data_IF_807015437772
#
_entry.id   IF_807015437772
#
_cell.length_a   1.000
_cell.length_b   1.000
_cell.length_c   1.000
_cell.angle_alpha   90.00
_cell.angle_beta   90.00
_cell.angle_gamma   90.00
#
_symmetry.space_group_name_H-M   'P 1'
#
loop_
_entity.id
_entity.type
_entity.pdbx_description
1 polymer ?
#
# COMPACT_ATOMS: atom_id res chain seq x y z
N UNK A 1 -2.70 13.06 25.62
CA UNK A 1 -1.68 12.69 24.75
C UNK A 1 -1.99 12.00 23.48
N UNK A 2 -2.68 12.73 22.30
CA UNK A 2 -2.69 12.13 21.01
C UNK A 2 -1.47 11.21 20.34
N UNK A 3 -1.55 9.58 20.50
CA UNK A 3 -0.72 8.96 20.09
C UNK A 3 -0.20 9.48 18.76
N UNK A 4 0.60 9.92 18.47
CA UNK A 4 0.90 9.95 16.82
C UNK A 4 1.24 8.74 16.55
N UNK A 5 0.47 7.86 15.48
CA UNK A 5 0.08 7.08 14.85
C UNK A 5 1.19 6.74 13.70
N UNK A 6 2.54 5.95 14.12
CA UNK A 6 3.29 6.20 13.24
C UNK A 6 3.17 5.28 11.76
N UNK A 7 4.09 5.46 10.73
CA UNK A 7 3.94 4.11 9.76
C UNK A 7 3.52 2.96 10.07
N UNK A 8 3.16 1.59 10.39
CA UNK A 8 2.96 0.91 10.35
C UNK A 8 3.49 -0.53 9.48
N UNK A 9 4.33 -1.21 9.49
CA UNK A 9 4.85 -2.41 8.92
C UNK A 9 4.28 -3.61 9.87
N UNK A 10 3.41 -4.72 8.74
CA UNK A 10 3.36 -5.50 9.09
C UNK A 10 3.38 -6.72 8.73
N UNK A 11 3.98 -7.84 9.61
CA UNK A 11 5.27 -8.88 9.77
C UNK A 11 3.91 -10.04 9.45
N UNK A 12 4.23 -11.02 8.98
CA UNK A 12 3.44 -12.18 9.32
C UNK A 12 4.36 -13.24 10.48
N UNK A 13 3.12 -13.88 11.34
CA UNK A 13 3.10 -14.38 12.53
C UNK A 13 3.76 -15.83 12.03
N UNK A 14 3.52 -16.24 10.74
CA UNK A 14 4.24 -17.24 10.32
C UNK A 14 5.40 -17.59 9.68
N UNK A 15 5.65 -16.22 9.42
CA UNK A 15 6.85 -15.68 8.60
C UNK A 15 7.66 -14.79 9.29
N UNK A 16 8.02 -14.35 10.18
CA UNK A 16 8.05 -13.03 11.17
C UNK A 16 9.32 -11.87 10.36
N UNK A 17 9.83 -13.10 9.26
CA UNK A 17 10.54 -11.55 8.76
C UNK A 17 10.21 -11.19 7.49
N UNK A 18 8.99 -12.02 6.95
CA UNK A 18 8.22 -11.38 5.61
C UNK A 18 7.45 -10.27 6.31
N UNK A 19 7.38 -9.17 5.19
CA UNK A 19 6.54 -7.96 5.32
C UNK A 19 5.48 -8.23 4.62
N UNK A 20 4.28 -8.10 5.23
CA UNK A 20 3.03 -8.19 4.11
C UNK A 20 2.18 -6.92 3.78
N UNK A 21 1.81 -6.20 4.67
CA UNK A 21 1.23 -5.00 4.67
C UNK A 21 1.90 -3.53 5.43
N UNK A 22 1.66 -2.73 4.22
CA UNK A 22 1.97 -1.11 5.01
C UNK A 22 0.94 -0.29 5.49
N UNK A 23 1.24 0.29 6.28
CA UNK A 23 0.24 1.56 6.46
C UNK A 23 0.95 2.71 6.40
N UNK A 24 0.78 3.51 5.63
CA UNK A 24 1.30 4.97 6.32
C UNK A 24 0.21 5.94 6.46
N UNK A 25 0.14 6.67 7.19
CA UNK A 25 -0.23 8.11 7.57
C UNK A 25 -0.25 9.56 7.10
N UNK A 26 -0.91 10.11 6.67
CA UNK A 26 -0.90 11.57 6.11
C UNK A 26 -0.37 12.45 7.25
N UNK A 27 0.22 12.08 8.51
CA UNK A 27 0.44 12.69 9.89
C UNK A 27 2.16 12.28 9.80
N UNK A 28 2.40 11.07 8.80
CA UNK A 28 3.84 10.64 8.27
C UNK A 28 4.42 11.66 7.82
N UNK A 29 3.81 11.84 6.98
CA UNK A 29 4.50 12.40 5.47
C UNK A 29 5.19 13.57 6.29
N UNK A 30 7.06 13.55 5.93
CA UNK A 30 7.29 14.88 5.72
C UNK A 30 9.04 14.31 5.00
N UNK A 31 9.12 15.53 4.21
CA UNK A 31 9.90 15.39 3.55
C UNK A 31 9.95 14.48 2.25
N UNK A 32 11.12 13.86 1.75
CA UNK A 32 11.21 12.42 1.06
C UNK A 32 11.08 10.93 1.63
N UNK A 33 10.32 10.37 1.71
CA UNK A 33 10.36 9.33 2.35
C UNK A 33 10.10 8.03 1.57
N UNK A 34 10.52 7.02 1.14
CA UNK A 34 10.36 6.06 0.45
C UNK A 34 9.65 5.41 1.58
N UNK A 35 8.63 4.64 0.84
CA UNK A 35 7.66 3.59 2.08
C UNK A 35 7.22 2.65 1.53
N UNK A 36 8.00 1.80 0.57
CA UNK A 36 7.74 0.90 0.18
C UNK A 36 9.53 -0.10 0.08
N UNK A 37 10.26 -0.90 0.96
CA UNK A 37 11.05 -1.70 0.42
C UNK A 37 11.32 -1.76 -0.76
N UNK A 38 12.22 -1.32 -1.61
CA UNK A 38 13.38 -1.37 -3.16
C UNK A 38 12.90 -2.86 -3.68
N UNK A 39 13.03 -3.74 -3.20
CA UNK A 39 13.00 -5.25 -3.43
C UNK A 39 11.56 -5.38 -4.00
N UNK A 40 10.19 -4.79 -3.72
CA UNK A 40 9.18 -5.29 -3.87
C UNK A 40 8.71 -4.49 -5.14
N UNK A 41 7.49 -5.22 -6.27
CA UNK A 41 7.11 -4.24 -7.11
C UNK A 41 6.65 -3.43 -7.14
N UNK A 42 5.43 -2.80 -6.43
CA UNK A 42 5.19 -1.47 -6.34
C UNK A 42 5.96 -0.72 -5.40
N UNK A 43 6.52 0.29 -5.65
CA UNK A 43 7.37 1.32 -4.91
C UNK A 43 6.55 2.65 -5.13
N UNK A 44 6.88 3.06 -4.01
CA UNK A 44 5.96 4.54 -3.67
C UNK A 44 7.10 5.04 -2.67
N UNK A 45 6.68 6.63 -2.74
CA UNK A 45 7.18 7.79 -1.99
C UNK A 45 6.46 8.71 -1.60
N UNK A 46 6.22 8.78 -0.57
CA UNK A 46 5.68 10.66 -0.25
C UNK A 46 6.60 11.57 0.11
N UNK A 47 6.33 12.69 -0.37
CA UNK A 47 6.90 14.21 -0.18
C UNK A 47 6.33 15.33 -0.04
N UNK A 48 6.75 16.01 1.35
CA UNK A 48 6.19 17.19 1.48
C UNK A 48 7.14 18.55 1.14
N UNK A 49 7.09 19.26 -0.16
CA UNK A 49 7.81 20.31 -0.46
C UNK A 49 7.18 21.60 0.12
N UNK A 50 7.94 22.43 -0.08
CA UNK A 50 7.55 24.01 -0.32
C UNK A 50 7.31 24.59 -1.67
N UNK A 51 6.54 25.34 -1.53
CA UNK A 51 6.42 26.31 -3.03
C UNK A 51 7.41 25.99 -3.70
N UNK A 52 7.42 26.61 -5.25
CA UNK A 52 8.25 27.04 -5.79
C UNK A 52 9.46 25.60 -5.97
N UNK A 53 9.38 24.32 -5.19
CA UNK A 53 10.33 23.34 -5.34
C UNK A 53 10.13 22.97 -6.67
N UNK A 54 11.18 22.92 -7.76
CA UNK A 54 10.90 21.82 -8.84
C UNK A 54 12.00 21.26 -9.34
N UNK A 55 11.72 20.06 -10.15
CA UNK A 55 13.03 18.79 -10.50
C UNK A 55 13.22 19.10 -11.63
N UNK A 56 14.94 18.47 -12.02
CA UNK A 56 14.75 18.56 -13.21
C UNK A 56 14.59 17.79 -14.09
N UNK A 57 14.41 18.56 -15.31
CA UNK A 57 12.94 17.27 -16.28
C UNK A 57 13.70 16.20 -16.73
N UNK A 58 13.26 14.66 -16.37
CA UNK A 58 14.11 13.83 -16.52
C UNK A 58 13.38 12.82 -17.53
N UNK A 59 13.94 11.90 -18.04
CA UNK A 59 13.07 10.39 -18.05
C UNK A 59 13.44 9.29 -17.99
N UNK A 60 12.60 8.21 -17.85
CA UNK A 60 13.14 6.68 -17.24
C UNK A 60 14.08 6.27 -18.21
N UNK A 61 14.76 5.09 -17.81
CA UNK A 61 15.35 4.22 -18.77
C UNK A 61 14.93 3.04 -18.79
N UNK A 62 14.37 2.24 -19.64
CA UNK A 62 13.96 1.16 -20.82
C UNK A 62 14.60 0.31 -19.98
N UNK A 63 14.26 -0.56 -18.83
CA UNK A 63 15.15 -1.79 -18.27
C UNK A 63 14.28 -2.95 -18.50
N UNK A 64 15.19 -4.05 -19.01
CA UNK A 64 14.94 -5.71 -19.06
C UNK A 64 14.98 -6.45 -18.12
N UNK A 65 14.23 -6.44 -16.97
CA UNK A 65 14.09 -7.24 -16.18
C UNK A 65 13.03 -8.64 -15.99
N UNK A 66 13.78 -9.51 -16.00
CA UNK A 66 12.76 -10.76 -15.62
C UNK A 66 12.77 -11.71 -14.25
N UNK A 67 11.80 -11.80 -13.56
CA UNK A 67 11.30 -12.26 -12.42
C UNK A 67 10.53 -14.06 -12.91
N UNK A 68 11.33 -14.62 -11.71
CA UNK A 68 10.87 -16.10 -11.74
C UNK A 68 9.36 -15.79 -11.31
N UNK A 69 9.07 -15.55 -10.07
CA UNK A 69 7.84 -15.07 -9.51
C UNK A 69 7.56 -13.75 -9.68
N UNK A 70 5.75 -13.42 -9.95
CA UNK A 70 5.17 -12.28 -9.63
C UNK A 70 4.15 -12.30 -9.26
N UNK A 71 3.73 -11.61 -7.79
CA UNK A 71 2.31 -11.48 -7.61
C UNK A 71 1.94 -9.91 -7.69
N UNK A 72 1.06 -9.67 -7.79
CA UNK A 72 0.00 -8.24 -8.06
C UNK A 72 -0.17 -8.00 -6.33
N UNK A 73 0.49 -6.46 -6.26
CA UNK A 73 0.84 -5.83 -5.10
C UNK A 73 0.07 -4.32 -5.33
N UNK A 74 -0.73 -4.14 -4.13
CA UNK A 74 -2.01 -3.43 -4.72
C UNK A 74 -1.37 -2.02 -3.12
N UNK A 75 -2.11 -1.31 -3.85
CA UNK A 75 -2.47 0.16 -2.84
C UNK A 75 -3.46 0.75 -2.94
N UNK A 76 -4.33 1.14 -1.75
CA UNK A 76 -5.55 2.41 -1.78
C UNK A 76 -5.18 3.26 -0.97
N UNK A 77 -5.28 4.34 -1.34
CA UNK A 77 -4.94 5.99 -0.82
C UNK A 77 -6.50 5.86 -0.95
N UNK A 78 -6.76 7.20 0.58
CA UNK A 78 -7.86 7.57 0.57
C UNK A 78 -8.09 9.11 0.06
N UNK A 79 -8.62 9.69 -0.38
CA UNK A 79 -8.68 10.71 -0.69
C UNK A 79 -9.60 11.44 0.03
N UNK A 80 -11.10 10.78 0.20
CA UNK A 80 -12.14 11.64 0.97
C UNK A 80 -12.41 10.13 2.06
N UNK A 81 -13.33 10.64 2.96
CA UNK A 81 -13.91 9.72 3.79
C UNK A 81 -13.50 8.37 4.52
N UNK A 82 -13.53 7.40 4.70
CA UNK A 82 -13.15 6.22 6.07
C UNK A 82 -13.00 4.74 5.22
N UNK A 83 -12.33 4.16 5.56
CA UNK A 83 -11.86 3.20 5.38
C UNK A 83 -11.50 2.21 6.00
N UNK A 84 -12.44 0.76 6.66
CA UNK A 84 -11.52 -0.39 7.40
C UNK A 84 -10.78 -1.33 6.47
N UNK A 85 -9.84 -1.34 6.77
CA UNK A 85 -8.67 -2.53 6.07
C UNK A 85 -8.86 -3.76 7.01
N UNK A 86 -9.36 -5.20 6.59
CA UNK A 86 -9.13 -5.73 6.39
C UNK A 86 -7.65 -6.94 5.85
N UNK A 87 -6.72 -7.05 6.86
CA UNK A 87 -5.68 -7.27 6.54
C UNK A 87 -5.60 -8.95 6.78
N UNK A 88 -5.04 -9.72 5.98
CA UNK A 88 -4.77 -10.99 5.89
C UNK A 88 -3.30 -11.91 5.76
N UNK A 89 -2.94 -12.57 6.80
CA UNK A 89 -1.51 -13.16 6.74
C UNK A 89 -1.58 -14.56 5.48
N UNK A 90 -0.56 -14.97 5.66
CA UNK A 90 -0.45 -16.07 4.24
C UNK A 90 -1.04 -17.13 4.80
N UNK A 91 -1.67 -17.57 5.73
CA UNK A 91 -2.30 -18.70 6.04
C UNK A 91 -3.95 -18.43 6.57
N UNK A 92 -4.35 -17.04 5.37
CA UNK A 92 -5.60 -16.30 5.50
C UNK A 92 -6.40 -16.44 6.65
N UNK A 93 -5.55 -16.14 8.27
CA UNK A 93 -6.16 -15.41 9.01
C UNK A 93 -5.94 -13.96 9.27
N UNK A 94 -6.77 -13.67 9.89
CA UNK A 94 -6.49 -11.65 10.35
C UNK A 94 -5.63 -11.09 11.00
N UNK A 95 -4.61 -10.33 10.59
CA UNK A 95 -3.89 -10.24 11.31
C UNK A 95 -3.78 -8.39 11.43
N UNK A 96 -4.71 -7.61 11.14
CA UNK A 96 -4.91 -6.31 11.61
C UNK A 96 -6.12 -6.07 10.72
N UNK A 97 -7.05 -4.85 11.34
CA UNK A 97 -7.85 -4.11 10.72
C UNK A 97 -7.88 -2.75 10.66
N UNK A 98 -6.62 -1.76 10.41
CA UNK A 98 -6.57 -0.53 10.83
C UNK A 98 -7.45 0.02 9.79
N UNK A 99 -8.00 1.63 10.25
CA UNK A 99 -9.06 2.44 9.92
C UNK A 99 -7.89 3.34 9.24
N UNK A 100 -8.15 3.84 8.12
CA UNK A 100 -7.70 5.05 7.11
C UNK A 100 -8.42 5.97 6.97
N UNK A 101 -7.62 7.24 7.26
CA UNK A 101 -8.84 8.38 7.08
C UNK A 101 -8.36 9.32 5.85
N UNK A 102 -8.52 10.42 5.41
CA UNK A 102 -8.00 11.24 4.27
C UNK A 102 -6.29 11.36 4.27
N UNK A 103 -5.78 10.70 3.22
CA UNK A 103 -4.63 10.85 2.86
C UNK A 103 -3.93 9.54 3.43
N UNK A 104 -4.59 8.95 4.26
CA UNK A 104 -3.94 7.71 4.69
C UNK A 104 -3.83 7.01 3.47
N UNK A 105 -2.77 5.60 3.34
CA UNK A 105 -3.02 4.73 2.48
C UNK A 105 -2.50 2.79 3.08
N UNK A 106 -2.87 2.24 2.54
CA UNK A 106 -2.58 0.77 2.70
C UNK A 106 -1.69 0.29 1.63
N UNK A 107 -0.52 -0.45 2.15
CA UNK A 107 0.17 -1.20 0.74
C UNK A 107 -0.44 -2.92 1.20
N UNK A 108 -0.65 -3.78 0.00
CA UNK A 108 -0.51 -5.22 0.28
C UNK A 108 1.01 -5.55 -0.82
N UNK A 109 1.67 -6.29 -0.10
CA UNK A 109 2.83 -6.46 -0.82
C UNK A 109 2.59 -8.09 -1.06
N UNK A 110 2.12 -9.03 0.24
CA UNK A 110 1.82 -10.55 0.09
C UNK A 110 1.05 -10.81 1.13
N UNK A 111 0.06 -11.49 1.50
CA UNK A 111 -1.32 -12.10 2.00
C UNK A 111 -2.19 -11.57 1.37
N UNK A 112 -3.72 -11.41 2.01
CA UNK A 112 -5.07 -10.80 1.38
C UNK A 112 -5.38 -9.85 2.20
N UNK A 113 -6.33 -9.21 1.65
CA UNK A 113 -7.27 -8.15 2.11
C UNK A 113 -8.41 -8.05 1.38
N UNK A 114 -9.16 -7.02 2.28
CA UNK A 114 -10.69 -6.67 1.87
C UNK A 114 -10.74 -5.41 2.61
N UNK A 115 -12.04 -4.54 1.53
CA UNK A 115 -12.38 -3.09 2.61
C UNK A 115 -13.59 -3.25 2.89
N UNK A 116 -13.86 -2.50 4.25
CA UNK A 116 -15.21 -1.85 4.06
C UNK A 116 -15.15 0.04 4.05
N UNK A 117 -16.42 0.28 3.60
CA UNK A 117 -16.43 1.89 3.27
C UNK A 117 -16.94 1.81 4.58
N UNK A 118 -16.79 2.74 5.79
CA UNK A 118 -17.51 3.59 6.46
C UNK A 118 -18.06 4.79 6.72
N UNK A 119 -18.24 5.29 5.12
CA UNK A 119 -18.22 6.43 5.28
C UNK A 119 -19.10 6.87 3.72
N UNK A 120 -20.49 7.29 3.68
CA UNK A 120 -20.99 8.04 2.23
C UNK A 120 -19.75 8.82 1.45
N UNK A 121 -19.58 8.60 0.26
CA UNK A 121 -19.20 9.58 -0.30
C UNK A 121 -17.31 9.11 -0.59
N UNK A 122 -17.51 8.03 0.25
CA UNK A 122 -15.69 7.77 0.13
C UNK A 122 -14.91 7.60 -1.22
N UNK A 123 -14.15 7.91 -1.22
CA UNK A 123 -13.27 8.21 -2.52
C UNK A 123 -11.76 7.95 -2.09
N UNK A 124 -10.72 6.85 -3.04
CA UNK A 124 -10.06 6.09 -2.99
C UNK A 124 -9.44 6.33 -4.38
N UNK A 125 -8.09 6.10 -4.70
CA UNK A 125 -7.31 5.71 -5.68
C UNK A 125 -6.73 4.47 -5.38
N UNK A 126 -6.83 3.13 -6.28
CA UNK A 126 -6.57 2.16 -6.10
C UNK A 126 -4.99 2.43 -7.07
N UNK A 127 -4.01 1.58 -6.52
CA UNK A 127 -2.76 1.30 -7.29
C UNK A 127 -2.38 -0.27 -7.47
N UNK A 128 -2.30 -0.70 -8.19
CA UNK A 128 -1.63 -1.93 -8.39
C UNK A 128 -0.49 -2.18 -9.50
N UNK A 129 0.19 -3.12 -9.22
CA UNK A 129 0.83 -3.63 -10.03
C UNK A 129 1.04 -4.15 -11.44
N UNK A 130 1.25 -4.16 -12.52
CA UNK A 130 0.53 -4.64 -14.17
C UNK A 130 1.27 -5.27 -14.80
N UNK A 131 1.08 -5.55 -16.09
CA UNK A 131 -0.15 -5.59 -16.72
C UNK A 131 -1.22 -6.23 -15.92
N UNK A 132 -2.57 -5.58 -16.21
CA UNK A 132 -3.59 -6.18 -15.66
C UNK A 132 -4.43 -7.36 -16.41
N UNK A 133 -4.42 -8.63 -16.15
CA UNK A 133 -5.08 -9.70 -17.22
C UNK A 133 -6.52 -10.38 -16.80
N UNK A 134 -7.25 -9.41 -15.98
CA UNK A 134 -8.44 -9.64 -15.39
C UNK A 134 -8.20 -9.99 -14.19
N UNK A 135 -9.53 -10.22 -13.46
CA UNK A 135 -9.92 -10.88 -12.30
C UNK A 135 -9.29 -12.30 -11.91
N UNK A 136 -9.44 -12.94 -12.85
CA UNK A 136 -9.40 -14.16 -12.87
C UNK A 136 -7.94 -14.97 -13.08
N UNK A 137 -7.30 -14.08 -13.29
CA UNK A 137 -5.21 -14.27 -13.69
C UNK A 137 -4.73 -14.08 -12.48
N UNK A 138 -5.68 -12.56 -11.56
CA UNK A 138 -5.22 -11.73 -10.69
C UNK A 138 -5.09 -12.28 -9.30
N UNK A 139 -6.13 -12.89 -8.81
CA UNK A 139 -6.29 -13.36 -7.58
C UNK A 139 -7.39 -14.05 -7.38
N UNK A 140 -7.42 -14.70 -6.04
CA UNK A 140 -8.02 -15.77 -4.85
C UNK A 140 -8.83 -15.77 -4.36
N UNK A 141 -9.92 -15.98 -4.31
CA UNK A 141 -10.63 -15.47 -2.61
C UNK A 141 -10.47 -16.47 -1.44
N UNK A 142 -10.62 -15.54 -0.60
CA UNK A 142 -10.18 -15.92 1.20
C UNK A 142 -11.48 -16.58 1.09
N UNK A 143 -11.66 -17.91 1.36
CA UNK A 143 -13.05 -18.13 2.24
C UNK A 143 -13.25 -18.35 3.45
#
# INVERSE_FOLDING_TARGET
>A
NLKIKKMEKIYSKIKPNKLLHIINRLSDIHGRNDVVPEENFIQCATLKMEKNKTFPPHKHITKDRHYQEQIAQESWVVIRGKVKCILYDIDDTIIAEPILEEGDASFTLYGGHTYEILEDNTIVYEYKTGPYEGQKLDKTFIK
#
